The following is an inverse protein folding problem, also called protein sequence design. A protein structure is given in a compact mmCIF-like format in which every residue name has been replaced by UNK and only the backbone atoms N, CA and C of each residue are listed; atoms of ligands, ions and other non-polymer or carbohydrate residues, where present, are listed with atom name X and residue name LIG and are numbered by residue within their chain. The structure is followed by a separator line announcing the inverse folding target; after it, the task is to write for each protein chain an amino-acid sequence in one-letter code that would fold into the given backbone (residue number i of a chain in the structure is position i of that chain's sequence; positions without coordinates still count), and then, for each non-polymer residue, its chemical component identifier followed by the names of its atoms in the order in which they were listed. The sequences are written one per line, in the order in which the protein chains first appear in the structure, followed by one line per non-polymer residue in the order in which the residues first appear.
data_IF_707345067929
#
_entry.id   IF_707345067929
#
_cell.length_a   1.000
_cell.length_b   1.000
_cell.length_c   1.000
_cell.angle_alpha   90.00
_cell.angle_beta   90.00
_cell.angle_gamma   90.00
#
_symmetry.space_group_name_H-M   'P 1'
#
loop_
_entity.id
_entity.type
_entity.pdbx_description
1 polymer ?
#
# COMPACT_ATOMS: atom_id res chain seq x y z
N UNK A 1 16.12 16.51 13.68
CA UNK A 1 15.95 14.87 13.34
C UNK A 1 14.66 14.47 13.40
N UNK A 2 13.63 14.67 13.15
CA UNK A 2 12.07 14.85 12.65
C UNK A 2 12.21 14.39 11.40
N UNK A 3 12.77 15.38 10.56
CA UNK A 3 12.80 15.79 8.93
C UNK A 3 13.60 14.82 8.37
N UNK A 4 15.01 14.28 9.42
CA UNK A 4 15.79 13.61 8.30
C UNK A 4 15.17 12.13 8.52
N UNK A 5 14.44 11.72 9.14
CA UNK A 5 13.87 10.15 9.03
C UNK A 5 12.99 10.20 8.00
N UNK A 6 12.03 11.14 7.93
CA UNK A 6 10.90 11.32 6.92
C UNK A 6 11.95 11.64 5.31
N UNK A 7 12.95 12.11 5.52
CA UNK A 7 13.55 12.27 4.13
C UNK A 7 14.36 11.03 4.16
N UNK A 8 14.75 10.54 5.23
CA UNK A 8 15.98 8.64 4.88
C UNK A 8 14.18 7.73 4.14
N UNK A 9 13.35 7.75 4.69
CA UNK A 9 12.45 6.82 4.62
C UNK A 9 11.51 7.29 2.62
N UNK A 10 11.66 8.59 2.37
CA UNK A 10 11.39 8.86 1.05
C UNK A 10 12.57 8.88 0.32
N UNK A 11 13.64 8.80 0.79
CA UNK A 11 15.15 8.56 -0.07
C UNK A 11 15.49 6.84 -0.06
N UNK A 12 14.92 6.56 0.66
CA UNK A 12 15.00 4.86 1.10
C UNK A 12 13.73 4.08 -0.02
N UNK A 13 12.57 4.58 -0.21
CA UNK A 13 12.08 4.42 -0.99
C UNK A 13 12.30 5.10 -2.25
N UNK A 14 12.57 5.72 -2.96
CA UNK A 14 13.14 6.56 -4.20
C UNK A 14 14.38 5.57 -4.70
N UNK A 15 15.43 5.13 -3.44
CA UNK A 15 16.63 4.51 -3.91
C UNK A 15 16.12 2.94 -3.82
N UNK A 16 15.39 2.15 -3.18
CA UNK A 16 14.84 1.19 -3.57
C UNK A 16 14.34 0.93 -4.72
N UNK A 17 13.81 1.92 -5.55
CA UNK A 17 13.14 1.85 -6.53
C UNK A 17 14.51 2.07 -7.64
N UNK A 18 15.31 3.01 -6.94
CA UNK A 18 16.23 2.92 -8.44
C UNK A 18 17.19 2.02 -8.42
N UNK A 19 17.68 0.94 -7.74
CA UNK A 19 18.46 -0.46 -8.09
C UNK A 19 17.91 -1.55 -8.96
N UNK A 20 16.55 -1.18 -9.40
CA UNK A 20 15.36 -2.32 -10.53
C UNK A 20 15.74 -2.01 -11.58
N UNK A 21 16.29 -0.90 -12.03
CA UNK A 21 16.17 0.00 -13.48
C UNK A 21 17.07 -0.73 -14.26
N UNK A 22 17.03 -1.64 -14.53
CA UNK A 22 18.18 -2.73 -15.72
C UNK A 22 17.21 -3.79 -16.18
N UNK A 23 15.92 -3.85 -15.77
CA UNK A 23 15.55 -4.70 -17.15
C UNK A 23 14.82 -4.30 -17.73
N UNK A 24 14.53 -4.02 -19.14
CA UNK A 24 13.77 -3.80 -20.20
C UNK A 24 12.56 -4.94 -19.66
N UNK A 25 11.46 -4.42 -20.33
CA UNK A 25 10.21 -5.29 -19.82
C UNK A 25 9.64 -5.14 -18.63
N UNK A 26 9.86 -5.13 -17.75
CA UNK A 26 9.04 -4.47 -16.21
C UNK A 26 8.09 -3.21 -16.27
N UNK A 27 6.76 -4.32 -16.72
CA UNK A 27 5.49 -3.04 -16.33
C UNK A 27 5.47 -2.37 -15.27
N UNK A 28 5.30 -1.21 -15.38
CA UNK A 28 5.33 0.03 -13.94
C UNK A 28 3.54 0.01 -13.71
N UNK A 29 2.77 -1.22 -14.50
CA UNK A 29 0.97 -0.95 -13.84
C UNK A 29 1.26 -1.82 -12.55
N UNK A 30 1.91 -2.63 -12.31
CA UNK A 30 1.36 -3.01 -10.80
C UNK A 30 2.40 -1.89 -9.36
N UNK A 31 3.16 -1.41 -10.01
CA UNK A 31 3.60 -0.59 -9.02
C UNK A 31 2.45 0.99 -9.10
N UNK A 32 2.26 1.71 -9.91
CA UNK A 32 1.38 2.67 -10.33
C UNK A 32 0.28 2.21 -9.23
N UNK A 33 -0.67 0.75 -9.35
CA UNK A 33 -1.94 0.41 -8.74
C UNK A 33 -1.78 0.68 -7.36
N UNK A 34 -0.37 -0.31 -7.13
CA UNK A 34 0.10 -0.28 -5.84
C UNK A 34 0.17 1.53 -5.14
N UNK A 35 0.65 2.19 -5.78
CA UNK A 35 1.25 3.59 -5.33
C UNK A 35 -0.19 4.40 -5.37
N UNK A 36 -1.21 4.15 -6.01
CA UNK A 36 -2.64 4.25 -6.50
C UNK A 36 -3.40 4.18 -5.27
N UNK A 37 -3.14 3.29 -4.49
CA UNK A 37 -3.66 2.42 -3.38
C UNK A 37 -3.36 3.10 -1.96
N UNK A 38 -1.75 3.45 -1.74
CA UNK A 38 -1.34 4.04 -0.72
C UNK A 38 -1.47 5.57 -0.72
N UNK A 39 -1.90 6.07 -1.69
CA UNK A 39 -3.03 7.37 -1.69
C UNK A 39 -3.77 7.83 -1.42
N UNK A 40 -4.53 6.31 -2.12
CA UNK A 40 -6.51 6.26 -1.66
C UNK A 40 -6.80 4.43 -1.59
N UNK A 41 -6.81 4.29 -0.60
CA UNK A 41 -6.94 3.07 -0.43
C UNK A 41 -8.64 2.51 -1.06
N UNK A 42 -7.97 1.39 -2.30
CA UNK A 42 -8.78 0.87 -2.86
C UNK A 42 -8.99 1.52 -4.24
N UNK A 43 -8.15 2.62 -4.35
CA UNK A 43 -8.24 2.95 -5.78
C UNK A 43 -7.59 2.19 -6.88
N UNK A 44 -6.36 1.77 -6.14
CA UNK A 44 -5.49 0.21 -7.02
C UNK A 44 -6.29 -1.12 -7.77
N UNK A 45 -7.13 -1.49 -6.27
CA UNK A 45 -7.96 -2.04 -6.70
C UNK A 45 -9.26 -1.93 -7.82
N UNK A 46 -9.33 -0.75 -7.73
CA UNK A 46 -10.37 -0.47 -8.57
C UNK A 46 -9.96 -0.41 -10.12
N UNK A 47 -8.55 0.11 -10.31
CA UNK A 47 -7.69 -0.14 -11.64
C UNK A 47 -7.46 -1.61 -11.85
N UNK A 48 -7.38 -2.69 -11.02
CA UNK A 48 -7.60 -4.06 -11.17
C UNK A 48 -8.62 -4.39 -11.77
N UNK A 49 -9.60 -3.73 -11.70
CA UNK A 49 -11.17 -4.29 -11.92
C UNK A 49 -11.88 -4.68 -10.95
N UNK A 50 -11.14 -4.65 -9.56
CA UNK A 50 -11.78 -5.26 -8.44
C UNK A 50 -12.83 -4.35 -7.18
N UNK A 51 -14.21 -3.88 -8.13
CA UNK A 51 -15.04 -2.71 -8.03
C UNK A 51 -15.10 -2.77 -6.69
N UNK A 52 -15.92 -4.06 -6.07
CA UNK A 52 -16.26 -4.45 -5.04
C UNK A 52 -15.18 -4.53 -3.57
N UNK A 53 -14.01 -5.09 -4.03
CA UNK A 53 -13.27 -4.90 -3.05
C UNK A 53 -12.02 -3.33 -3.10
N UNK A 54 -12.05 -3.00 -4.25
CA UNK A 54 -11.85 -1.02 -4.12
C UNK A 54 -13.16 -0.16 -3.33
N UNK A 55 -14.03 -0.76 -3.25
CA UNK A 55 -15.22 -0.11 -2.20
C UNK A 55 -15.13 -0.28 -0.97
N UNK A 56 -14.61 -1.96 -0.65
CA UNK A 56 -14.40 -2.21 0.71
C UNK A 56 -12.75 -1.52 1.09
N UNK A 57 -11.78 -1.24 0.55
CA UNK A 57 -10.51 -0.51 1.04
C UNK A 57 -10.67 1.00 1.16
N UNK A 58 -11.59 1.15 0.58
CA UNK A 58 -11.96 2.53 0.68
C UNK A 58 -13.09 2.79 2.03
N UNK A 59 -14.03 2.42 1.91
CA UNK A 59 -14.66 2.33 3.03
C UNK A 59 -14.44 2.24 4.51
N UNK A 60 -13.19 0.79 4.67
CA UNK A 60 -12.61 0.85 5.73
C UNK A 60 -11.75 2.55 6.07
N UNK A 61 -11.02 2.98 5.51
CA UNK A 61 -10.37 4.20 5.84
C UNK A 61 -11.71 4.95 6.00
N UNK A 62 -12.31 5.10 5.53
CA UNK A 62 -13.66 5.98 5.96
C UNK A 62 -14.34 5.83 7.10
N UNK A 63 -14.45 4.71 7.61
CA UNK A 63 -14.54 4.33 8.97
C UNK A 63 -13.17 4.38 9.88
N UNK A 64 -11.98 4.35 9.85
CA UNK A 64 -10.84 4.51 10.40
C UNK A 64 -11.14 6.12 10.65
N UNK A 65 -11.22 6.83 9.52
CA UNK A 65 -10.67 8.30 10.17
C UNK A 65 -12.45 9.01 11.02
N UNK A 66 -13.25 8.37 9.86
CA UNK A 66 -14.35 9.68 10.74
C UNK A 66 -14.82 8.87 12.11
N UNK A 67 -15.17 7.12 11.91
CA UNK A 67 -15.16 6.51 13.07
C UNK A 67 -14.41 6.75 14.36
N UNK A 68 -13.34 6.49 14.39
CA UNK A 68 -12.00 7.28 15.52
C UNK A 68 -12.55 8.55 15.56
N UNK A 69 -12.46 9.65 15.01
CA UNK A 69 -13.66 10.99 15.47
C UNK A 69 -14.68 10.42 16.39
N UNK A 70 -15.47 9.83 15.81
CA UNK A 70 -16.71 9.47 17.13
C UNK A 70 -16.47 8.67 18.72
N UNK A 71 -15.38 7.46 18.43
CA UNK A 71 -14.68 7.26 19.22
C UNK A 71 -13.83 7.83 20.22
N UNK A 72 -13.08 9.07 20.07
CA UNK A 72 -12.36 9.84 20.49
C UNK A 72 -13.78 10.92 21.21
N UNK A 73 -14.73 11.25 21.28
CA UNK A 73 -15.91 11.87 21.69
C UNK A 73 -16.31 10.99 23.20
N UNK A 74 -16.04 9.89 22.79
CA UNK A 74 -17.03 8.79 23.92
C UNK A 74 -15.81 8.44 24.95
N UNK A 75 -14.16 8.68 24.38
CA UNK A 75 -13.47 8.07 25.45
C UNK A 75 -12.86 9.13 26.14
N UNK A 76 -13.04 8.59 27.49
CA UNK A 76 -12.04 9.57 28.78
C UNK A 76 -10.68 9.80 28.41
N UNK A 77 -9.73 8.95 27.65
CA UNK A 77 -8.53 9.08 27.46
C UNK A 77 -8.17 9.46 25.92
N UNK A 78 -8.67 10.44 25.53
CA UNK A 78 -7.90 10.43 24.11
C UNK A 78 -6.91 10.66 23.49
N UNK A 79 -5.52 10.89 24.18
CA UNK A 79 -4.64 11.11 24.14
C UNK A 79 -3.42 9.68 23.72
N UNK A 80 -2.95 9.78 22.81
CA UNK A 80 -2.68 10.46 21.64
C UNK A 80 -3.69 9.67 20.59
N UNK A 81 -5.00 10.06 20.28
CA UNK A 81 -5.83 9.11 19.59
C UNK A 81 -5.50 9.54 17.99
N UNK A 82 -4.60 10.76 17.74
CA UNK A 82 -4.30 11.70 16.70
C UNK A 82 -3.81 10.54 15.85
N UNK A 83 -2.00 9.99 16.74
CA UNK A 83 -0.98 9.13 16.21
C UNK A 83 -1.32 7.67 15.90
N UNK A 84 -2.28 7.41 16.94
CA UNK A 84 -3.27 5.82 16.83
C UNK A 84 -3.63 5.72 15.44
N UNK A 85 -4.70 7.31 14.95
CA UNK A 85 -5.57 7.07 14.10
C UNK A 85 -4.57 6.84 12.48
N UNK A 86 -3.82 7.85 12.75
CA UNK A 86 -2.69 8.41 11.69
C UNK A 86 -1.62 6.83 11.16
N UNK A 87 -1.24 6.37 12.75
CA UNK A 87 -1.07 5.21 12.41
C UNK A 87 -1.37 3.68 12.03
N UNK A 88 -2.80 3.87 12.26
CA UNK A 88 -3.76 3.05 12.08
C UNK A 88 -4.30 2.90 10.26
N UNK A 89 -4.69 4.40 10.10
CA UNK A 89 -4.78 4.72 8.85
C UNK A 89 -3.61 4.18 7.70
N UNK A 90 -2.31 4.56 8.31
CA UNK A 90 -1.21 4.12 7.41
C UNK A 90 -0.38 2.75 6.85
N UNK A 91 -1.49 2.20 8.49
CA UNK A 91 -0.88 0.92 8.12
C UNK A 91 -2.27 0.24 7.32
N UNK A 92 -3.43 0.69 7.11
CA UNK A 92 -4.01 0.20 6.30
C UNK A 92 -3.96 0.80 4.48
N UNK A 93 -3.96 2.15 4.63
CA UNK A 93 -3.08 2.13 3.18
C UNK A 93 -1.80 1.51 2.32
N UNK A 94 -0.54 1.15 3.36
CA UNK A 94 -0.02 0.07 3.01
C UNK A 94 -0.48 -1.43 2.43
N UNK A 95 -1.11 -1.83 3.44
CA UNK A 95 -1.98 -3.35 3.27
C UNK A 95 -2.70 -2.98 1.86
N UNK A 96 -3.79 -1.97 1.44
CA UNK A 96 -4.20 -1.64 0.84
C UNK A 96 -3.49 -1.31 -0.94
N UNK A 97 -1.92 -0.80 -0.35
CA UNK A 97 -0.99 -1.07 -1.75
C UNK A 97 -0.63 -2.15 -1.88
N UNK A 98 -0.24 -3.02 -0.95
CA UNK A 98 0.39 -4.29 -1.41
C UNK A 98 -0.47 -5.24 -1.67
N UNK A 99 -1.96 -5.20 -1.40
CA UNK A 99 -3.06 -5.96 -1.87
C UNK A 99 -2.96 -5.52 -3.36
N UNK A 100 -3.26 -4.55 -3.91
CA UNK A 100 -3.36 -3.58 -4.97
C UNK A 100 -1.77 -4.25 -6.14
N UNK A 101 -0.75 -3.85 -5.71
CA UNK A 101 0.52 -4.79 -6.47
C UNK A 101 0.28 -5.57 -6.50
N UNK A 102 0.42 -6.49 -5.68
CA UNK A 102 0.37 -8.32 -5.64
C UNK A 102 -0.89 -8.48 -6.93
N UNK A 103 -2.13 -7.99 -6.88
CA UNK A 103 -3.33 -8.38 -7.79
C UNK A 103 -2.86 -7.92 -9.13
N UNK A 104 -1.86 -6.67 -9.21
CA UNK A 104 -1.59 -6.88 -10.82
C UNK A 104 -0.68 -7.29 -10.90
N UNK A 105 0.43 -7.88 -10.13
CA UNK A 105 1.51 -8.77 -10.66
C UNK A 105 1.05 -9.96 -11.22
N UNK A 106 -0.04 -10.40 -10.39
CA UNK A 106 -0.91 -11.82 -10.60
C UNK A 106 -1.53 -11.56 -12.10
N UNK A 107 -2.65 -10.47 -12.40
CA UNK A 107 -3.00 -10.11 -13.84
C UNK A 107 -2.04 -9.96 -14.70
N UNK A 108 -0.41 -9.74 -14.44
CA UNK A 108 0.43 -9.75 -15.27
C UNK A 108 1.24 -10.98 -15.53
N UNK A 109 0.90 -12.24 -15.26
CA UNK A 109 1.27 -13.51 -14.51
C UNK A 109 2.47 -13.60 -13.52
N UNK A 110 2.65 -12.38 -12.94
CA UNK A 110 4.08 -12.19 -12.14
C UNK A 110 3.56 -12.50 -10.85
N UNK A 111 4.43 -13.30 -9.73
CA UNK A 111 3.98 -12.81 -8.50
C UNK A 111 5.56 -12.26 -8.19
N UNK A 112 5.60 -11.89 -7.07
CA UNK A 112 7.11 -11.52 -6.15
C UNK A 112 6.71 -11.67 -4.54
N UNK A 113 7.79 -12.54 -4.44
CA UNK A 113 8.34 -13.92 -3.48
C UNK A 113 9.50 -13.06 -2.39
N UNK A 114 9.28 -12.93 -0.92
CA UNK A 114 10.46 -12.34 -0.39
C UNK A 114 10.85 -13.57 0.38
N UNK A 115 12.30 -13.91 -0.39
CA UNK A 115 12.99 -15.20 0.19
C UNK A 115 14.54 -14.45 1.32
N UNK A 116 14.95 -15.02 1.83
CA UNK A 116 16.21 -15.06 2.43
C UNK A 116 17.24 -14.24 1.77
N UNK A 117 17.34 -14.62 0.84
CA UNK A 117 18.42 -14.05 -0.35
C UNK A 117 17.76 -12.66 -0.79
N UNK A 118 16.72 -12.44 -0.69
CA UNK A 118 15.99 -10.95 -1.39
C UNK A 118 15.23 -11.17 -2.11
N UNK A 119 14.22 -10.11 -2.59
CA UNK A 119 13.26 -9.72 -3.32
C UNK A 119 13.51 -10.30 -4.46
N UNK A 120 12.31 -11.31 -5.07
CA UNK A 120 12.40 -12.22 -6.45
C UNK A 120 10.94 -12.40 -7.12
N UNK A 121 11.01 -11.86 -8.13
CA UNK A 121 9.87 -12.17 -9.22
C UNK A 121 9.98 -13.27 -10.17
N UNK A 122 8.58 -13.77 -10.01
CA UNK A 122 8.77 -15.38 -10.65
C UNK A 122 7.57 -15.46 -11.81
N UNK A 123 7.50 -15.74 -12.93
CA UNK A 123 6.51 -15.71 -13.81
C UNK A 123 5.84 -17.52 -13.21
N UNK A 124 4.71 -17.08 -13.18
CA UNK A 124 3.86 -18.48 -12.88
C UNK A 124 3.34 -18.77 -14.51
N UNK A 125 3.57 -19.71 -15.22
CA UNK A 125 3.07 -20.94 -16.56
C UNK A 125 2.09 -21.59 -15.68
N UNK A 126 0.83 -21.17 -16.09
CA UNK A 126 0.13 -22.71 -15.98
C UNK A 126 -0.48 -22.56 -17.23
N UNK A 127 0.22 -23.86 -17.31
CA UNK A 127 -0.27 -24.91 -18.65
C UNK A 127 -1.75 -25.78 -18.47
#
# INVERSE_FOLDING_TARGET
MRYLLAVALMVGVALGAGGVWAQEDVSLRPLIHGAASLVIPGLGQYLNGEYEKALTHFMVTIVLDVGVWYLADILPWWYPSYYLVSGVHALWALYSAIDAYETALELEGLSFHITPTGPQLSFSYNF
#
